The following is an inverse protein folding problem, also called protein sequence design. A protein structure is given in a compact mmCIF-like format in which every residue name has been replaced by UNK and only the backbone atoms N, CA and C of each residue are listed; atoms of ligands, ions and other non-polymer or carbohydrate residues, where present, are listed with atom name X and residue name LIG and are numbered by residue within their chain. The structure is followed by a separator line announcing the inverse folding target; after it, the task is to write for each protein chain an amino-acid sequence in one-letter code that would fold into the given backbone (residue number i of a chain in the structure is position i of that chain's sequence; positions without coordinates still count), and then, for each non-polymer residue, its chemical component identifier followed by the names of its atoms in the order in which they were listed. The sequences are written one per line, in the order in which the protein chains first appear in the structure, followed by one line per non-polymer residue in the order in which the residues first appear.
data_IF_040614402207
#
_entry.id   IF_040614402207
#
_cell.length_a   1.000
_cell.length_b   1.000
_cell.length_c   1.000
_cell.angle_alpha   90.00
_cell.angle_beta   90.00
_cell.angle_gamma   90.00
#
_symmetry.space_group_name_H-M   'P 1'
#
loop_
_entity.id
_entity.type
_entity.pdbx_description
1 polymer ?
#
# COMPACT_ATOMS: atom_id res chain seq x y z
N UNK A 1 -0.64 -2.34 -5.40
CA UNK A 1 0.42 -2.21 -6.15
C UNK A 1 1.10 -1.08 -6.14
N UNK A 2 2.41 -1.16 -5.60
CA UNK A 2 3.16 0.14 -5.53
C UNK A 2 3.56 0.84 -7.14
N UNK A 3 4.28 1.74 -6.69
CA UNK A 3 4.97 2.33 -8.32
C UNK A 3 5.68 1.68 -8.68
N UNK A 4 6.00 1.37 -10.25
CA UNK A 4 7.09 0.83 -10.84
C UNK A 4 8.52 1.03 -10.18
N UNK A 5 9.44 0.26 -9.45
CA UNK A 5 11.06 0.31 -9.16
C UNK A 5 10.63 0.43 -7.63
N UNK A 6 9.59 0.40 -6.88
CA UNK A 6 9.81 0.69 -5.01
C UNK A 6 9.19 -1.02 -4.35
N UNK A 7 9.58 -1.09 -3.71
CA UNK A 7 9.30 -1.89 -2.79
C UNK A 7 8.80 -1.47 -1.56
N UNK A 8 7.84 -2.05 -0.70
CA UNK A 8 7.79 -1.76 1.29
C UNK A 8 8.86 -1.32 2.42
N UNK A 9 9.34 -0.94 2.79
CA UNK A 9 9.56 -0.98 4.05
C UNK A 9 9.13 -1.91 4.47
N UNK A 10 9.41 -3.08 5.63
CA UNK A 10 8.86 -4.08 5.94
C UNK A 10 8.66 -3.69 7.36
N UNK A 11 9.53 -3.31 8.04
CA UNK A 11 9.35 -2.47 9.68
C UNK A 11 8.49 -1.91 9.32
N UNK A 12 8.01 -0.71 8.91
CA UNK A 12 6.62 0.28 9.13
C UNK A 12 5.50 -0.75 8.16
N UNK A 13 5.42 -1.63 7.83
CA UNK A 13 4.62 -2.67 7.48
C UNK A 13 4.11 -3.72 9.26
N UNK A 14 4.82 -4.07 9.90
CA UNK A 14 4.74 -4.28 11.10
C UNK A 14 4.30 -3.47 11.76
N UNK A 15 4.96 -2.23 12.03
CA UNK A 15 4.44 -1.48 12.93
C UNK A 15 2.83 -0.92 12.69
N UNK A 16 2.30 -0.58 11.16
CA UNK A 16 1.05 -0.57 10.70
C UNK A 16 0.00 -1.63 11.54
N UNK A 17 0.12 -2.93 11.17
CA UNK A 17 -0.18 -3.93 12.18
C UNK A 17 -0.54 -4.12 13.78
N UNK A 18 1.03 -3.70 14.23
CA UNK A 18 1.35 -3.40 15.79
C UNK A 18 -0.09 -1.93 16.32
N UNK A 19 0.37 -0.85 15.81
CA UNK A 19 -0.57 0.32 16.33
C UNK A 19 -2.14 0.31 15.96
N UNK A 20 -2.10 -0.50 14.81
CA UNK A 20 -4.19 -0.57 14.50
C UNK A 20 -4.27 -1.66 14.60
N UNK A 21 -5.29 -1.85 15.43
CA UNK A 21 -6.04 -3.43 16.10
C UNK A 21 -7.34 -3.87 14.51
N UNK A 22 -7.19 -2.90 14.17
CA UNK A 22 -8.25 -3.18 12.60
C UNK A 22 -7.25 -3.66 11.93
N UNK A 23 -6.21 -3.66 11.76
CA UNK A 23 -5.08 -4.35 10.67
C UNK A 23 -4.45 -5.77 11.13
N UNK A 24 -5.08 -6.82 11.04
CA UNK A 24 -4.90 -7.86 11.43
C UNK A 24 -3.60 -8.44 11.17
N UNK A 25 -3.29 -8.33 9.40
CA UNK A 25 -1.93 -8.96 9.16
C UNK A 25 -1.86 -8.03 8.03
N UNK A 26 -0.47 -8.47 7.29
CA UNK A 26 -0.18 -7.73 6.02
C UNK A 26 0.58 -9.15 5.37
N UNK A 27 0.54 -8.75 4.31
CA UNK A 27 1.14 -9.83 2.75
C UNK A 27 2.00 -8.82 1.62
N UNK A 28 2.91 -9.51 1.85
CA UNK A 28 3.88 -8.75 0.68
C UNK A 28 4.35 -9.85 -0.58
N UNK A 29 4.04 -9.52 -1.56
CA UNK A 29 4.74 -10.49 -2.79
C UNK A 29 5.20 -9.40 -3.89
N UNK A 30 6.60 -9.38 -3.76
CA UNK A 30 7.19 -8.49 -4.65
C UNK A 30 6.89 -6.82 -3.84
N UNK A 31 6.23 -6.41 -5.19
CA UNK A 31 5.43 -4.51 -5.18
C UNK A 31 4.12 -4.53 -4.94
N UNK A 32 3.25 -5.45 -4.47
CA UNK A 32 2.18 -5.83 -3.98
C UNK A 32 2.02 -5.96 -2.36
N UNK A 33 1.26 -5.25 -1.45
CA UNK A 33 1.48 -4.68 -0.41
C UNK A 33 -0.14 -5.52 -0.22
N UNK A 34 -1.07 -6.22 0.68
CA UNK A 34 -2.34 -6.27 1.19
C UNK A 34 -2.23 -6.22 2.46
N UNK A 35 -3.57 -5.37 2.99
CA UNK A 35 -3.85 -5.65 4.52
C UNK A 35 -4.93 -6.44 4.74
N UNK A 36 -5.54 -7.11 5.45
CA UNK A 36 -6.32 -8.06 6.05
C UNK A 36 -7.13 -6.90 7.58
N UNK A 37 -7.96 -5.65 6.83
CA UNK A 37 -8.57 -5.40 7.90
C UNK A 37 -10.07 -6.05 8.24
N UNK A 38 -10.26 -5.88 9.68
CA UNK A 38 -11.40 -6.87 10.18
C UNK A 38 -12.71 -5.87 10.10
N UNK A 39 -12.52 -4.99 9.74
CA UNK A 39 -13.89 -4.09 10.46
C UNK A 39 -13.72 -3.19 9.23
N UNK A 40 -14.65 -3.01 8.30
CA UNK A 40 -14.84 -1.21 7.15
C UNK A 40 -15.87 -0.59 8.40
N UNK A 41 -15.28 0.23 8.82
CA UNK A 41 -16.22 1.03 9.04
C UNK A 41 -16.57 3.24 8.74
N UNK A 42 -17.55 3.98 9.23
CA UNK A 42 -17.72 4.77 9.28
C UNK A 42 -16.06 5.76 9.54
N UNK A 43 -15.28 5.16 9.98
CA UNK A 43 -13.66 5.21 11.04
C UNK A 43 -12.87 5.03 9.80
N UNK A 44 -12.09 6.23 9.66
CA UNK A 44 -10.81 5.68 9.20
C UNK A 44 -9.81 4.76 9.71
N UNK A 45 -9.25 4.50 8.61
CA UNK A 45 -8.10 3.08 9.29
C UNK A 45 -7.27 3.68 7.79
N UNK A 46 -6.08 3.99 9.13
CA UNK A 46 -4.73 4.25 8.30
C UNK A 46 -3.27 3.52 8.45
N UNK A 47 -2.97 2.67 6.77
CA UNK A 47 -1.89 1.89 6.82
C UNK A 47 -1.04 2.97 7.00
N UNK A 48 -0.08 3.35 7.08
CA UNK A 48 1.04 4.13 6.99
C UNK A 48 2.11 3.45 7.17
N UNK A 49 3.18 3.39 5.76
CA UNK A 49 4.33 3.05 5.40
C UNK A 49 5.03 3.47 4.48
N UNK A 50 6.72 3.76 4.25
CA UNK A 50 7.52 4.54 3.85
C UNK A 50 7.54 2.89 2.98
N UNK A 51 7.95 3.48 1.20
CA UNK A 51 8.27 3.10 0.01
C UNK A 51 9.95 2.80 -0.56
N UNK A 52 10.60 1.93 -0.83
CA UNK A 52 12.24 2.27 -0.99
C UNK A 52 12.01 1.95 -2.45
N UNK A 53 13.08 2.34 -3.40
CA UNK A 53 13.29 2.80 -4.95
C UNK A 53 14.68 1.61 -4.61
N UNK A 54 14.11 0.94 -5.45
CA UNK A 54 15.26 -0.05 -5.92
C UNK A 54 15.64 -0.69 -6.81
N UNK A 55 15.29 0.50 -8.46
CA UNK A 55 15.65 -0.22 -9.47
C UNK A 55 14.89 1.53 -9.84
N UNK A 56 15.99 2.12 -10.69
CA UNK A 56 15.52 3.64 -11.60
C UNK A 56 14.55 2.75 -12.69
N UNK A 57 13.16 3.35 -13.09
CA UNK A 57 12.41 3.39 -13.95
C UNK A 57 12.23 3.98 -14.62
N UNK A 58 12.85 4.61 -16.23
CA UNK A 58 12.66 5.60 -16.81
C UNK A 58 11.03 5.55 -17.37
N UNK A 59 10.29 4.28 -17.41
CA UNK A 59 8.48 4.41 -18.05
C UNK A 59 7.90 4.66 -15.98
N UNK A 60 7.71 5.38 -15.68
CA UNK A 60 7.29 4.96 -13.82
C UNK A 60 5.40 5.01 -14.27
N UNK A 61 5.33 3.35 -14.10
CA UNK A 61 4.21 3.18 -13.79
C UNK A 61 3.28 3.93 -12.53
N UNK A 62 2.31 3.98 -12.23
CA UNK A 62 0.99 4.76 -11.42
C UNK A 62 1.27 3.36 -10.36
N UNK A 63 1.12 3.74 -9.20
CA UNK A 63 1.03 2.70 -8.28
C UNK A 63 -0.80 2.21 -8.16
N UNK A 64 -1.60 1.32 -7.27
CA UNK A 64 -2.88 1.15 -7.26
C UNK A 64 -3.37 0.58 -6.46
N UNK A 65 -4.54 1.33 -5.68
CA UNK A 65 -4.80 0.67 -4.20
C UNK A 65 -6.41 0.35 -4.48
N UNK A 66 -6.42 -0.82 -4.05
CA UNK A 66 -7.53 -1.37 -4.30
C UNK A 66 -8.19 -2.09 -2.86
N UNK A 67 -9.58 -1.80 -2.57
CA UNK A 67 -10.19 -2.08 -1.33
C UNK A 67 -11.20 -3.06 -1.69
N UNK A 68 -11.32 -3.92 -1.15
CA UNK A 68 -12.49 -4.97 -1.85
C UNK A 68 -13.23 -6.04 -0.52
N UNK A 69 -14.63 -6.11 -0.49
CA UNK A 69 -15.27 -6.81 0.11
C UNK A 69 -14.31 -8.35 0.16
N UNK A 70 -13.74 -9.18 1.20
CA UNK A 70 -12.83 -10.37 0.77
C UNK A 70 -14.11 -11.41 0.57
N UNK A 71 -15.25 -11.39 1.01
CA UNK A 71 -16.16 -12.79 0.81
C UNK A 71 -17.48 -12.09 -0.28
N UNK A 72 -17.52 -10.62 -0.43
CA UNK A 72 -18.40 -9.86 -1.47
C UNK A 72 -17.83 -9.55 -2.71
N UNK A 73 -16.64 -10.17 -3.17
CA UNK A 73 -15.69 -8.56 -4.16
C UNK A 73 -16.51 -7.99 -5.15
N UNK A 74 -17.92 -8.75 -5.59
CA UNK A 74 -18.43 -6.95 -6.39
C UNK A 74 -18.34 -5.92 -5.37
N UNK A 75 -18.48 -5.95 -4.40
CA UNK A 75 -18.25 -4.60 -3.31
C UNK A 75 -16.41 -4.20 -3.34
N UNK A 76 -16.47 -3.57 -4.30
CA UNK A 76 -14.90 -2.88 -4.86
C UNK A 76 -14.77 -1.53 -5.15
N UNK A 77 -13.67 -0.45 -4.62
CA UNK A 77 -12.88 0.56 -5.11
C UNK A 77 -11.58 0.59 -5.43
N UNK A 78 -11.23 1.31 -6.62
CA UNK A 78 -9.63 1.41 -6.92
C UNK A 78 -9.40 2.81 -7.49
N UNK A 79 -8.24 2.84 -7.07
CA UNK A 79 -7.43 4.07 -7.37
C UNK A 79 -6.43 4.01 -7.37
N UNK A 80 -6.13 4.51 -8.81
CA UNK A 80 -4.36 4.98 -8.77
C UNK A 80 -3.90 6.02 -8.32
N UNK A 81 -2.52 5.79 -7.88
CA UNK A 81 -1.85 7.15 -7.38
C UNK A 81 0.05 7.57 -8.00
N UNK A 82 0.41 8.41 -7.97
CA UNK A 82 1.76 8.99 -8.40
C UNK A 82 2.42 9.38 -7.64
N UNK A 83 3.82 9.11 -7.08
CA UNK A 83 4.18 9.93 -6.39
C UNK A 83 5.25 11.10 -6.33
N UNK A 84 5.09 12.19 -5.55
CA UNK A 84 5.75 13.73 -5.67
C UNK A 84 6.78 13.15 -6.88
N UNK A 85 7.03 13.98 -7.38
CA UNK A 85 8.46 14.12 -8.36
C UNK A 85 9.71 14.17 -6.91
N UNK A 86 10.83 13.34 -7.59
CA UNK A 86 12.08 13.47 -6.29
C UNK A 86 12.29 14.98 -6.07
N UNK A 87 12.15 15.57 -5.39
CA UNK A 87 12.74 16.73 -4.77
C UNK A 87 14.76 16.53 -5.04
N UNK A 88 14.78 16.95 -6.36
CA UNK A 88 15.88 17.50 -6.24
C UNK A 88 17.00 16.19 -6.37
N UNK A 89 17.42 15.39 -7.71
CA UNK A 89 19.08 14.74 -7.15
C UNK A 89 20.15 16.10 -7.46
N UNK A 90 20.88 15.68 -6.42
CA UNK A 90 21.82 16.44 -6.25
C UNK A 90 23.22 15.64 -6.07
#
# INVERSE_FOLDING_TARGET
DLVSGYIPEKEDLKNAVRYDPNIKRYEVDGSKVSFYIEELTAQDTCANFRVIRVVDVEDVKPGTVRVYDYYQPEYEFSKSYTLPPPTECR
#
